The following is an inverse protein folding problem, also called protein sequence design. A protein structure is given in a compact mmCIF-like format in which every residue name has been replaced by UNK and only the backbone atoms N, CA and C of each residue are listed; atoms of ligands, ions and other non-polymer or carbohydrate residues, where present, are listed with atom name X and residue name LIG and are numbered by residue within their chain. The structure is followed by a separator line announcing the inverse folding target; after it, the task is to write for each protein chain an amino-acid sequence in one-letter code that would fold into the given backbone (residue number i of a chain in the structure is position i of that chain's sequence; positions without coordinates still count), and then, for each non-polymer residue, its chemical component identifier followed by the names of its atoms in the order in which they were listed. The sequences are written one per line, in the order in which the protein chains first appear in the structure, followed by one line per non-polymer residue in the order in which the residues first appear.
data_IF_023079822407
#
_entry.id   IF_023079822407
#
_cell.length_a   1.000
_cell.length_b   1.000
_cell.length_c   1.000
_cell.angle_alpha   90.00
_cell.angle_beta   90.00
_cell.angle_gamma   90.00
#
_symmetry.space_group_name_H-M   'P 1'
#
loop_
_entity.id
_entity.type
_entity.pdbx_description
1 polymer ?
#
# COMPACT_ATOMS: atom_id res chain seq x y z
N UNK A 1 -24.02 -4.27 8.27
CA UNK A 1 -22.45 -5.00 9.28
C UNK A 1 -21.43 -5.69 8.10
N UNK A 2 -20.22 -6.02 8.81
CA UNK A 2 -19.47 -6.60 7.75
C UNK A 2 -19.80 -8.02 7.36
N UNK A 3 -19.17 -8.28 5.99
CA UNK A 3 -19.73 -9.44 5.88
C UNK A 3 -19.08 -10.52 6.02
N UNK A 4 -19.30 -11.49 6.56
CA UNK A 4 -18.37 -12.89 6.50
C UNK A 4 -17.63 -13.33 5.44
N UNK A 5 -16.39 -13.92 5.33
CA UNK A 5 -15.59 -14.44 3.83
C UNK A 5 -14.74 -14.37 3.71
N UNK A 6 -14.15 -14.57 2.71
CA UNK A 6 -12.83 -14.08 1.98
C UNK A 6 -12.36 -13.07 1.37
N UNK A 7 -11.57 -12.28 1.54
CA UNK A 7 -11.23 -10.84 0.65
C UNK A 7 -10.07 -10.68 0.80
N UNK A 8 -9.72 -10.92 -0.41
CA UNK A 8 -8.25 -10.86 -0.93
C UNK A 8 -7.96 -9.37 -1.65
N UNK A 9 -6.63 -8.69 -0.80
CA UNK A 9 -6.24 -7.83 -1.06
C UNK A 9 -5.03 -8.20 -1.88
N UNK A 10 -4.56 -7.37 -3.20
CA UNK A 10 -3.73 -6.87 -4.13
C UNK A 10 -2.97 -5.49 -4.08
N UNK A 11 -1.72 -5.53 -3.72
CA UNK A 11 -1.03 -3.82 -3.36
C UNK A 11 0.23 -4.27 -4.74
N UNK A 12 -0.07 -3.56 -5.73
CA UNK A 12 0.54 -3.76 -7.57
C UNK A 12 1.53 -2.29 -6.66
N UNK A 13 2.64 -2.70 -6.06
CA UNK A 13 3.78 -1.33 -5.75
C UNK A 13 4.94 -1.11 -7.04
N UNK A 14 5.58 -0.55 -7.05
CA UNK A 14 6.56 -0.15 -7.86
C UNK A 14 7.73 -1.10 -7.36
N UNK A 15 8.19 -1.41 -6.26
CA UNK A 15 9.34 -2.42 -5.73
C UNK A 15 8.85 -3.59 -5.64
N UNK A 16 7.42 -4.14 -5.05
CA UNK A 16 6.75 -5.61 -4.58
C UNK A 16 5.31 -5.30 -4.97
N UNK A 17 5.02 -6.75 -5.40
CA UNK A 17 3.96 -7.24 -5.33
C UNK A 17 2.91 -7.48 -4.32
N UNK A 18 2.30 -7.18 -3.43
CA UNK A 18 1.73 -7.88 -2.34
C UNK A 18 0.26 -8.59 -2.40
N UNK A 19 0.03 -9.62 -2.25
CA UNK A 19 -1.25 -10.17 -1.68
C UNK A 19 -1.17 -10.91 -0.27
N UNK A 20 -2.03 -10.17 0.20
CA UNK A 20 -3.07 -10.19 1.23
C UNK A 20 -4.80 -11.54 1.29
N UNK A 21 -4.92 -12.81 2.09
CA UNK A 21 -6.15 -13.45 1.80
C UNK A 21 -6.11 -12.82 3.51
N UNK A 22 -7.67 -12.69 3.85
CA UNK A 22 -7.90 -12.44 5.06
C UNK A 22 -9.17 -13.21 4.95
N UNK A 23 -9.86 -13.98 5.61
CA UNK A 23 -11.07 -14.61 6.16
C UNK A 23 -11.77 -13.23 7.54
N UNK A 24 -12.85 -12.89 7.28
CA UNK A 24 -13.37 -12.03 7.76
C UNK A 24 -14.39 -12.86 8.91
N UNK A 25 -14.79 -12.67 10.12
CA UNK A 25 -15.98 -13.52 11.29
C UNK A 25 -16.28 -12.85 11.77
N UNK A 26 -17.64 -12.05 11.78
CA UNK A 26 -18.37 -11.46 13.19
C UNK A 26 -17.80 -9.87 12.82
N UNK A 27 -17.16 -9.25 12.12
CA UNK A 27 -16.17 -8.50 11.74
C UNK A 27 -14.81 -8.03 12.59
N UNK A 28 -13.88 -9.51 12.05
CA UNK A 28 -13.06 -9.54 12.96
C UNK A 28 -12.13 -10.22 11.39
N UNK A 29 -11.25 -9.71 10.83
CA UNK A 29 -10.15 -10.01 10.61
C UNK A 29 -9.20 -10.78 10.63
N UNK A 30 -9.14 -12.32 9.76
CA UNK A 30 -7.81 -13.36 10.12
C UNK A 30 -7.17 -13.20 9.14
N UNK A 31 -5.62 -13.20 8.82
CA UNK A 31 -5.12 -13.18 7.88
C UNK A 31 -4.54 -15.12 8.25
N UNK A 32 -4.85 -15.51 6.70
CA UNK A 32 -4.90 -16.67 6.32
C UNK A 32 -3.93 -17.58 5.20
N UNK A 33 -3.70 -15.73 4.22
CA UNK A 33 -2.35 -16.05 3.40
C UNK A 33 -2.00 -14.79 2.62
N UNK A 34 -0.86 -14.97 3.39
CA UNK A 34 0.60 -13.52 2.58
C UNK A 34 1.52 -13.60 1.48
N UNK A 35 1.62 -13.08 0.08
CA UNK A 35 2.31 -13.03 -0.34
C UNK A 35 3.16 -11.75 -0.31
N UNK A 36 4.78 -11.79 -0.64
CA UNK A 36 5.37 -10.84 -1.57
C UNK A 36 6.33 -11.08 -3.02
N UNK A 37 5.91 -10.65 -3.80
CA UNK A 37 6.79 -10.81 -5.18
C UNK A 37 7.55 -10.21 -5.90
N UNK A 38 8.73 -9.67 -6.17
CA UNK A 38 9.40 -8.74 -7.00
C UNK A 38 8.12 -8.14 -7.77
N UNK A 39 8.25 -6.86 -8.44
CA UNK A 39 7.48 -6.17 -8.96
C UNK A 39 8.01 -6.56 -10.48
N UNK A 40 7.20 -6.25 -11.05
CA UNK A 40 7.56 -6.17 -12.90
C UNK A 40 6.67 -5.61 -13.75
N UNK A 41 7.42 -4.44 -14.55
CA UNK A 41 5.56 -3.87 -15.25
C UNK A 41 5.60 -2.69 -15.11
N UNK A 42 5.74 -2.49 -13.55
CA UNK A 42 5.21 -0.91 -12.65
C UNK A 42 6.60 -0.02 -12.86
N UNK A 43 6.08 1.18 -12.81
CA UNK A 43 7.12 2.06 -12.39
C UNK A 43 5.99 3.49 -11.69
N UNK A 44 6.26 4.32 -11.18
CA UNK A 44 5.40 5.30 -10.24
C UNK A 44 3.94 4.85 -9.98
N UNK A 45 4.33 3.74 -9.38
CA UNK A 45 2.46 3.05 -9.27
C UNK A 45 1.90 2.82 -10.57
N UNK A 46 2.41 2.92 -11.94
CA UNK A 46 1.76 3.05 -13.13
C UNK A 46 2.07 1.56 -13.45
N UNK A 47 1.27 0.91 -14.25
CA UNK A 47 1.75 -0.15 -14.86
C UNK A 47 2.21 0.23 -16.30
N UNK A 48 3.41 0.02 -16.72
CA UNK A 48 3.80 0.14 -18.00
C UNK A 48 4.23 -1.44 -19.17
N UNK A 49 3.79 -2.31 -18.44
CA UNK A 49 4.50 -3.51 -19.12
C UNK A 49 3.29 -4.50 -18.35
N UNK A 50 2.40 -4.71 -19.38
CA UNK A 50 0.69 -5.64 -18.30
C UNK A 50 1.13 -7.27 -18.80
N UNK A 51 2.12 -7.86 -19.71
CA UNK A 51 2.56 -8.80 -19.33
C UNK A 51 3.66 -9.07 -18.45
N UNK A 52 4.31 -8.23 -18.45
CA UNK A 52 5.46 -8.37 -17.47
C UNK A 52 4.56 -8.22 -15.81
N UNK A 53 3.80 -7.33 -15.75
CA UNK A 53 3.39 -7.09 -14.26
C UNK A 53 2.38 -8.25 -14.28
N UNK A 54 1.41 -8.86 -15.09
CA UNK A 54 0.62 -9.83 -14.91
C UNK A 54 1.71 -11.48 -14.35
N UNK A 55 2.78 -11.29 -15.02
CA UNK A 55 3.04 -12.58 -14.43
C UNK A 55 3.64 -12.37 -13.02
N UNK A 56 3.86 -11.40 -12.50
CA UNK A 56 4.20 -11.02 -11.53
C UNK A 56 3.25 -10.94 -10.50
N UNK A 57 2.39 -10.12 -10.74
CA UNK A 57 0.85 -11.04 -10.15
C UNK A 57 0.44 -12.20 -9.68
N UNK A 58 0.49 -12.91 -10.83
CA UNK A 58 0.42 -14.34 -11.46
C UNK A 58 1.13 -15.19 -10.23
N UNK A 59 2.73 -14.83 -10.25
CA UNK A 59 3.20 -15.51 -9.12
C UNK A 59 3.05 -15.07 -7.66
N UNK A 60 2.97 -13.78 -7.30
CA UNK A 60 2.55 -13.13 -5.76
C UNK A 60 0.66 -14.29 -5.44
N UNK A 61 0.12 -14.15 -6.16
CA UNK A 61 -1.17 -15.12 -6.21
C UNK A 61 -1.02 -16.45 -5.69
N UNK A 62 -0.44 -17.04 -6.40
CA UNK A 62 -0.16 -18.77 -6.34
C UNK A 62 0.86 -18.81 -5.18
N UNK A 63 1.48 -17.94 -4.63
CA UNK A 63 2.47 -18.05 -3.37
C UNK A 63 1.23 -17.58 -2.00
N UNK A 64 0.31 -16.69 -2.22
CA UNK A 64 -0.91 -16.65 -1.36
C UNK A 64 -1.91 -17.83 -1.18
N UNK A 65 -2.24 -18.41 -2.53
CA UNK A 65 -3.03 -19.47 -2.74
C UNK A 65 -1.95 -20.77 -2.05
N UNK A 66 -1.18 -21.01 -2.06
CA UNK A 66 -0.42 -22.11 -1.24
C UNK A 66 -0.18 -22.46 -0.12
N UNK A 67 -0.45 -20.75 0.36
CA UNK A 67 -0.07 -20.24 2.08
C UNK A 67 -1.59 -20.46 2.76
N UNK A 68 -2.37 -19.80 2.18
CA UNK A 68 -4.22 -19.77 2.52
C UNK A 68 -4.61 -21.23 2.37
N UNK A 69 -4.26 -21.94 1.49
CA UNK A 69 -4.84 -23.35 1.28
C UNK A 69 -6.51 -23.17 0.61
N UNK A 70 -6.29 -21.75 -0.40
CA UNK A 70 -7.51 -21.98 -1.03
C UNK A 70 -7.42 -21.22 -1.90
N UNK A 71 -8.22 -21.39 -3.43
CA UNK A 71 -7.92 -20.46 -4.65
C UNK A 71 -8.80 -18.93 -4.57
N UNK A 72 -7.91 -18.43 -5.18
CA UNK A 72 -7.81 -16.69 -5.39
C UNK A 72 -8.93 -16.47 -6.82
N UNK A 73 -10.17 -15.98 -6.67
CA UNK A 73 -10.82 -16.15 -7.64
C UNK A 73 -11.36 -14.62 -8.17
N UNK A 74 -11.34 -13.58 -6.68
CA UNK A 74 -11.54 -12.50 -6.75
C UNK A 74 -10.51 -11.74 -6.26
N UNK A 75 -9.62 -10.57 -6.49
CA UNK A 75 -9.16 -9.49 -5.97
C UNK A 75 -9.47 -8.02 -5.66
N UNK A 76 -9.41 -7.93 -4.69
CA UNK A 76 -9.32 -5.93 -4.23
C UNK A 76 -8.53 -5.37 -4.60
N UNK A 77 -8.17 -4.08 -5.48
CA UNK A 77 -6.56 -3.62 -5.90
C UNK A 77 -6.63 -2.06 -5.50
N UNK A 78 -5.70 -1.67 -4.87
CA UNK A 78 -5.90 -0.27 -4.36
C UNK A 78 -5.08 0.00 -5.40
N UNK A 79 -5.99 1.74 -5.56
CA UNK A 79 -5.51 2.32 -6.46
C UNK A 79 -4.84 3.97 -6.05
N UNK A 80 -3.77 4.50 -6.77
CA UNK A 80 -2.85 5.09 -6.08
C UNK A 80 -4.10 6.28 -6.00
N UNK A 81 -3.57 7.60 -5.41
CA UNK A 81 -4.43 8.76 -5.41
C UNK A 81 -3.86 9.69 -6.48
N UNK A 82 -2.63 9.86 -7.45
CA UNK A 82 -2.34 11.01 -7.84
C UNK A 82 -2.87 11.64 -9.31
N UNK A 83 -4.10 10.33 -9.32
CA UNK A 83 -4.81 10.79 -11.06
C UNK A 83 -6.43 10.88 -10.63
N UNK A 84 -6.43 10.67 -9.58
CA UNK A 84 -7.78 10.71 -9.12
C UNK A 84 -8.87 12.18 -8.87
N UNK A 85 -10.01 12.55 -9.54
CA UNK A 85 -10.44 13.81 -9.51
C UNK A 85 -11.84 13.36 -8.35
N UNK A 86 -11.96 13.93 -7.40
CA UNK A 86 -12.92 13.43 -6.09
C UNK A 86 -14.08 14.73 -6.39
N UNK A 87 -15.84 14.60 -6.67
CA UNK A 87 -16.29 15.53 -6.94
C UNK A 87 -17.36 14.90 -6.01
N UNK A 88 -17.93 16.02 -5.57
CA UNK A 88 -19.34 15.70 -4.62
C UNK A 88 -20.32 15.78 -5.49
N UNK A 89 -20.94 14.62 -5.63
CA UNK A 89 -22.52 14.21 -6.36
C UNK A 89 -23.42 13.88 -5.66
N UNK A 90 -24.93 14.28 -6.18
CA UNK A 90 -25.90 14.03 -5.98
C UNK A 90 -26.90 13.14 -6.49
N UNK A 91 -27.82 12.51 -6.61
CA UNK A 91 -28.91 11.50 -7.06
C UNK A 91 -30.58 11.62 -7.02
N UNK A 92 -31.33 11.61 -7.11
CA UNK A 92 -32.70 11.87 -6.67
C UNK A 92 -33.39 10.96 -7.54
N UNK A 93 -34.28 10.22 -6.76
CA UNK A 93 -35.64 9.14 -7.82
C UNK A 93 -36.39 9.55 -7.44
N UNK A 94 -38.14 9.25 -7.44
CA UNK A 94 -39.20 8.95 -6.89
C UNK A 94 -39.31 7.66 -6.69
N UNK A 95 -39.94 7.09 -5.50
CA UNK A 95 -40.20 5.65 -4.88
C UNK A 95 -41.26 5.59 -5.54
N UNK A 96 -41.52 4.25 -6.58
CA UNK A 96 -42.53 3.50 -7.48
C UNK A 96 -43.06 2.51 -7.12
N UNK A 97 -42.64 1.90 -6.20
CA UNK A 97 -43.26 0.84 -5.76
C UNK A 97 -44.73 0.62 -4.78
N UNK A 98 -45.70 0.45 -5.14
CA UNK A 98 -47.12 0.17 -4.15
C UNK A 98 -46.89 0.54 -2.87
N UNK A 99 -45.89 0.05 -2.14
CA UNK A 99 -45.40 -0.20 -0.88
C UNK A 99 -45.01 1.22 -0.34
N UNK A 100 -44.83 1.64 -1.21
CA UNK A 100 -43.36 3.03 -0.91
C UNK A 100 -42.51 2.57 -0.13
N UNK A 101 -42.05 1.15 0.10
CA UNK A 101 -40.48 0.96 0.94
C UNK A 101 -39.50 0.72 -0.05
N UNK A 102 -38.25 1.50 0.66
CA UNK A 102 -37.25 1.55 -0.41
C UNK A 102 -36.56 0.33 -0.23
N UNK A 103 -36.18 -0.25 -1.65
CA UNK A 103 -35.30 -1.26 -1.72
C UNK A 103 -34.41 -1.14 -2.21
N UNK A 104 -33.62 -2.66 -2.14
CA UNK A 104 -31.71 -2.49 -2.79
C UNK A 104 -32.59 -1.77 -4.32
N UNK A 105 -32.86 -1.93 -5.41
CA UNK A 105 -33.12 -1.50 -6.37
C UNK A 105 -33.31 0.02 -6.95
N UNK A 106 -33.70 0.66 -5.64
CA UNK A 106 -34.15 1.64 -5.47
C UNK A 106 -32.77 2.73 -5.04
N UNK A 107 -32.11 2.04 -3.92
CA UNK A 107 -30.67 2.80 -3.34
C UNK A 107 -29.80 2.26 -4.90
N UNK A 108 -30.01 0.95 -5.87
CA UNK A 108 -29.11 1.67 -7.07
C UNK A 108 -29.46 2.43 -7.99
N UNK A 109 -30.83 2.30 -8.25
CA UNK A 109 -31.49 3.51 -8.93
C UNK A 109 -30.87 4.90 -8.78
N UNK A 110 -30.99 5.04 -7.48
CA UNK A 110 -30.42 6.33 -7.08
C UNK A 110 -29.00 6.81 -7.13
N UNK A 111 -28.24 5.86 -7.11
CA UNK A 111 -26.63 5.62 -7.46
C UNK A 111 -26.31 6.27 -8.88
N UNK A 112 -27.51 5.09 -9.65
CA UNK A 112 -26.75 5.58 -11.29
C UNK A 112 -27.36 7.01 -11.45
N UNK A 113 -28.77 7.64 -11.02
CA UNK A 113 -28.53 9.05 -11.57
C UNK A 113 -27.74 10.01 -11.21
N UNK A 114 -26.95 9.67 -10.29
CA UNK A 114 -25.91 10.63 -9.62
C UNK A 114 -24.87 10.06 -10.31
N UNK A 115 -24.64 9.41 -11.24
CA UNK A 115 -23.56 8.82 -12.43
C UNK A 115 -23.68 9.45 -13.39
N UNK A 116 -24.88 9.71 -13.56
CA UNK A 116 -25.45 10.73 -15.19
C UNK A 116 -24.69 12.11 -15.32
N UNK A 117 -24.31 12.32 -14.50
CA UNK A 117 -23.36 13.58 -14.53
C UNK A 117 -22.06 13.41 -15.66
N UNK A 118 -21.95 14.50 -16.98
CA UNK A 118 -21.15 14.80 -17.50
C UNK A 118 -19.43 14.56 -17.42
N UNK A 119 -19.01 13.17 -17.59
CA UNK A 119 -17.79 13.43 -17.73
C UNK A 119 -16.78 13.45 -18.20
N UNK A 120 -15.51 14.08 -18.66
CA UNK A 120 -14.57 14.15 -19.90
C UNK A 120 -14.51 12.72 -20.43
N UNK A 121 -14.26 12.43 -22.13
CA UNK A 121 -14.14 11.27 -22.27
C UNK A 121 -12.91 10.46 -22.03
N UNK A 122 -11.68 10.61 -21.93
CA UNK A 122 -10.66 10.54 -21.14
C UNK A 122 -10.81 9.75 -19.85
N UNK A 123 -11.80 10.29 -18.84
CA UNK A 123 -11.88 9.61 -17.37
C UNK A 123 -13.21 8.61 -17.51
N UNK A 124 -12.95 7.71 -16.40
CA UNK A 124 -14.00 6.85 -16.01
C UNK A 124 -13.86 6.82 -14.47
N UNK A 125 -15.26 6.55 -13.58
CA UNK A 125 -15.58 6.44 -12.59
C UNK A 125 -15.10 4.89 -12.19
N UNK A 126 -14.37 5.04 -10.94
CA UNK A 126 -13.59 4.32 -10.29
C UNK A 126 -14.40 3.69 -9.26
N UNK A 127 -15.25 4.63 -8.52
CA UNK A 127 -16.12 3.74 -7.39
C UNK A 127 -16.89 5.36 -6.69
N UNK A 128 -18.10 5.10 -6.48
CA UNK A 128 -19.02 6.08 -5.59
C UNK A 128 -19.20 5.94 -4.11
N UNK A 129 -18.99 6.39 -3.49
CA UNK A 129 -19.19 6.49 -1.89
C UNK A 129 -20.16 7.08 -1.49
N UNK A 130 -21.42 6.28 -1.12
CA UNK A 130 -22.45 7.18 -0.04
C UNK A 130 -21.70 8.14 0.90
N UNK A 131 -22.68 9.09 1.35
CA UNK A 131 -22.03 10.07 2.76
C UNK A 131 -23.50 9.63 3.58
N UNK A 132 -24.63 9.85 2.71
CA UNK A 132 -26.12 10.26 2.96
C UNK A 132 -26.78 10.09 2.28
N UNK A 133 -28.50 9.31 2.72
CA UNK A 133 -29.34 9.26 2.08
C UNK A 133 -30.30 10.65 2.78
N UNK A 134 -31.52 11.06 2.03
CA UNK A 134 -32.78 11.76 2.40
C UNK A 134 -33.93 11.17 2.07
N UNK A 135 -34.78 10.70 2.96
CA UNK A 135 -35.81 10.40 1.70
C UNK A 135 -36.85 11.55 2.56
N UNK A 136 -37.82 11.46 1.94
CA UNK A 136 -38.54 12.93 1.85
C UNK A 136 -38.60 13.99 2.59
N UNK A 137 -37.20 14.27 2.71
CA UNK A 137 -36.21 15.65 3.24
C UNK A 137 -35.93 15.31 4.74
N UNK A 138 -35.92 13.83 5.28
CA UNK A 138 -35.71 13.71 6.33
C UNK A 138 -33.91 13.03 6.13
N UNK A 139 -32.90 13.91 6.35
CA UNK A 139 -31.51 14.22 5.98
C UNK A 139 -30.31 12.70 7.60
N UNK A 140 -29.46 12.32 6.73
CA UNK A 140 -28.43 11.82 7.70
C UNK A 140 -28.47 10.19 7.63
N UNK A 141 -29.62 9.81 6.86
CA UNK A 141 -29.97 8.68 6.53
C UNK A 141 -28.91 7.46 5.93
N UNK A 142 -27.80 6.83 6.84
CA UNK A 142 -27.06 6.11 6.42
C UNK A 142 -27.94 4.95 5.83
N UNK A 143 -28.74 4.18 5.79
CA UNK A 143 -29.18 2.95 5.02
C UNK A 143 -30.98 3.15 4.93
N UNK A 144 -31.00 3.72 4.12
CA UNK A 144 -32.58 4.17 3.70
C UNK A 144 -33.52 2.96 3.56
N UNK A 145 -33.05 1.09 3.13
CA UNK A 145 -33.67 0.06 3.01
C UNK A 145 -34.98 -0.19 3.89
N UNK A 146 -35.97 -0.37 3.84
CA UNK A 146 -36.76 -0.51 4.61
C UNK A 146 -37.58 0.54 5.24
N UNK A 147 -37.19 1.81 4.87
CA UNK A 147 -37.98 3.04 5.18
C UNK A 147 -38.97 2.84 4.14
N UNK A 148 -40.12 3.66 4.47
CA UNK A 148 -41.19 3.94 3.79
C UNK A 148 -40.86 5.45 3.16
N UNK A 149 -40.73 5.84 2.00
CA UNK A 149 -40.88 6.93 1.33
C UNK A 149 -41.20 7.52 0.10
N UNK A 150 -41.76 8.49 -0.81
CA UNK A 150 -42.25 8.77 -1.61
C UNK A 150 -40.88 9.47 -2.59
N UNK A 151 -39.69 10.12 -1.89
CA UNK A 151 -38.55 10.43 -2.53
C UNK A 151 -37.05 10.10 -1.73
N UNK A 152 -36.84 9.46 -2.76
CA UNK A 152 -35.51 8.94 -2.29
C UNK A 152 -33.78 10.04 -3.02
N UNK A 153 -33.41 10.49 -2.13
CA UNK A 153 -32.59 11.59 -2.57
C UNK A 153 -30.67 10.89 -1.93
N UNK A 154 -29.94 11.16 -2.78
CA UNK A 154 -29.05 10.58 -1.84
C UNK A 154 -27.75 11.57 -2.31
N UNK A 155 -26.60 11.80 -1.58
CA UNK A 155 -24.99 12.71 -1.46
C UNK A 155 -23.68 11.86 -0.83
N UNK A 156 -23.16 12.13 -1.80
CA UNK A 156 -21.63 11.60 -1.81
C UNK A 156 -20.29 11.92 -2.33
N UNK A 157 -19.67 11.00 -2.87
CA UNK A 157 -18.32 11.48 -3.41
C UNK A 157 -17.88 10.44 -4.58
N UNK A 158 -17.82 11.18 -5.68
CA UNK A 158 -18.08 10.64 -7.02
C UNK A 158 -15.99 10.72 -6.91
N UNK A 159 -15.73 9.30 -7.22
CA UNK A 159 -14.20 9.07 -7.61
C UNK A 159 -13.46 8.65 -8.84
N UNK A 160 -13.02 9.58 -9.88
CA UNK A 160 -12.79 9.09 -10.90
C UNK A 160 -10.80 9.22 -11.85
N UNK A 161 -11.12 8.44 -12.27
CA UNK A 161 -9.58 8.35 -12.76
C UNK A 161 -9.49 8.42 -14.58
N UNK A 162 -8.23 8.42 -15.00
CA UNK A 162 -8.01 8.30 -16.59
C UNK A 162 -8.27 6.66 -16.76
N UNK A 163 -8.94 7.15 -17.91
CA UNK A 163 -9.49 5.42 -18.45
C UNK A 163 -8.24 4.58 -18.80
N UNK A 164 -7.52 5.06 -19.47
CA UNK A 164 -6.10 4.16 -19.94
C UNK A 164 -5.69 3.34 -18.46
N UNK A 165 -4.95 4.38 -17.37
CA UNK A 165 -4.61 3.56 -16.71
C UNK A 165 -5.99 2.63 -15.82
N UNK A 166 -6.81 3.11 -15.60
CA UNK A 166 -8.22 1.91 -15.29
C UNK A 166 -8.21 0.29 -16.24
N UNK A 167 -8.21 0.39 -17.39
CA UNK A 167 -8.37 0.10 -18.54
C UNK A 167 -6.52 -1.32 -18.09
N UNK A 168 -5.16 -0.68 -18.17
CA UNK A 168 -4.43 -1.58 -18.05
C UNK A 168 -4.63 -2.34 -17.17
N UNK A 169 -4.67 -1.69 -15.80
CA UNK A 169 -5.26 -2.21 -14.51
C UNK A 169 -6.01 -3.34 -14.81
N UNK A 170 -7.29 -2.95 -15.18
CA UNK A 170 -8.05 -4.65 -15.27
C UNK A 170 -7.31 -5.34 -16.28
N UNK A 171 -6.96 -4.83 -17.40
CA UNK A 171 -6.35 -6.16 -18.50
C UNK A 171 -5.40 -6.94 -17.93
N UNK A 172 -4.58 -6.00 -17.06
CA UNK A 172 -3.22 -6.65 -16.35
C UNK A 172 -3.73 -7.93 -15.12
N UNK A 173 -4.59 -7.64 -14.72
CA UNK A 173 -5.55 -8.50 -13.67
C UNK A 173 -6.08 -9.74 -14.32
N UNK A 174 -6.90 -9.88 -15.09
CA UNK A 174 -6.98 -10.71 -16.30
C UNK A 174 -6.68 -11.60 -16.52
N UNK A 175 -5.14 -11.10 -17.39
CA UNK A 175 -4.02 -11.49 -17.37
C UNK A 175 -3.59 -12.29 -16.78
N UNK A 176 -3.20 -12.03 -15.34
CA UNK A 176 -2.75 -12.74 -14.09
C UNK A 176 -3.58 -13.72 -14.05
N UNK A 177 -5.10 -13.96 -14.45
CA UNK A 177 -6.28 -15.44 -14.19
C UNK A 177 -7.11 -15.19 -13.41
N UNK A 178 -7.20 -13.90 -12.40
CA UNK A 178 -8.52 -13.37 -11.47
C UNK A 178 -9.03 -12.38 -11.60
N UNK A 179 -10.68 -12.27 -11.23
CA UNK A 179 -10.75 -11.07 -11.51
C UNK A 179 -11.25 -10.27 -10.66
N UNK A 180 -11.34 -8.78 -10.94
CA UNK A 180 -11.32 -7.39 -10.17
C UNK A 180 -12.82 -7.21 -9.48
N UNK A 181 -12.74 -7.23 -7.95
CA UNK A 181 -13.88 -7.06 -7.34
C UNK A 181 -13.95 -5.89 -7.47
N UNK A 182 -13.26 -5.36 -6.63
CA UNK A 182 -13.21 -3.80 -6.80
C UNK A 182 -11.64 -3.02 -6.80
N UNK A 183 -11.64 -1.86 -7.44
CA UNK A 183 -10.78 -1.12 -7.39
C UNK A 183 -10.98 -0.10 -5.67
N UNK A 184 -10.19 -0.11 -4.99
CA UNK A 184 -10.18 0.69 -3.73
C UNK A 184 -9.37 1.77 -3.87
N UNK A 185 -9.45 3.21 -3.06
CA UNK A 185 -8.81 3.85 -3.04
C UNK A 185 -7.66 4.13 -1.53
N UNK A 186 -6.43 4.04 -2.50
CA UNK A 186 -5.44 3.39 -0.99
C UNK A 186 -5.66 4.28 -0.01
N UNK A 187 -5.23 5.74 -0.35
CA UNK A 187 -4.90 6.62 0.95
C UNK A 187 -6.41 6.16 1.71
N UNK A 188 -7.59 6.28 1.26
CA UNK A 188 -8.90 6.38 1.88
C UNK A 188 -9.16 4.69 2.69
N UNK A 189 -8.51 3.45 2.59
CA UNK A 189 -8.43 2.50 2.66
C UNK A 189 -7.47 2.53 3.95
N UNK A 190 -6.14 2.89 3.54
CA UNK A 190 -5.44 3.27 4.84
C UNK A 190 -5.81 3.86 5.92
N UNK A 191 -6.09 5.01 5.60
CA UNK A 191 -6.58 5.85 6.67
C UNK A 191 -7.97 5.67 7.40
N UNK A 192 -9.10 4.59 6.70
CA UNK A 192 -9.44 3.84 7.72
C UNK A 192 -9.21 2.45 8.33
N UNK A 193 -7.99 2.15 8.07
CA UNK A 193 -7.55 1.13 8.69
C UNK A 193 -6.53 1.21 9.77
N UNK A 194 -5.55 1.99 9.80
CA UNK A 194 -4.45 2.26 9.89
C UNK A 194 -4.60 3.52 11.36
N UNK A 195 -5.79 4.63 10.94
CA UNK A 195 -6.21 5.39 12.20
C UNK A 195 -7.54 4.73 13.21
N UNK A 196 -7.30 4.95 14.58
CA UNK A 196 -8.14 4.53 15.18
C UNK A 196 -9.43 6.02 14.95
N UNK A 197 -10.37 5.64 15.89
CA UNK A 197 -11.81 6.74 15.30
C UNK A 197 -11.50 8.18 16.08
N UNK A 198 -10.87 8.49 17.05
CA UNK A 198 -10.56 9.34 17.64
C UNK A 198 -9.59 10.31 16.43
N UNK A 199 -8.42 9.91 15.69
CA UNK A 199 -7.78 10.43 14.95
C UNK A 199 -8.01 10.53 13.63
N UNK A 200 -9.30 9.71 13.48
CA UNK A 200 -10.32 10.22 12.34
C UNK A 200 -10.84 11.59 12.35
N UNK A 201 -11.48 11.49 13.65
CA UNK A 201 -12.17 12.64 13.91
C UNK A 201 -11.23 13.81 14.44
N UNK A 202 -10.22 13.57 14.91
CA UNK A 202 -9.78 14.63 15.48
C UNK A 202 -8.95 15.51 13.91
N UNK A 203 -8.40 14.54 13.58
CA UNK A 203 -7.55 14.46 12.64
C UNK A 203 -6.15 13.92 12.39
N UNK A 204 -5.73 13.25 11.96
CA UNK A 204 -4.06 12.86 11.31
C UNK A 204 -3.45 12.49 10.06
N UNK A 205 -2.02 12.37 9.74
CA UNK A 205 -2.02 11.94 8.51
C UNK A 205 -1.38 11.29 8.42
N UNK A 206 -1.60 9.83 7.52
CA UNK A 206 -0.91 8.91 7.14
C UNK A 206 0.30 8.88 5.83
N UNK A 207 1.13 8.62 6.17
CA UNK A 207 2.63 9.05 5.66
C UNK A 207 2.77 7.23 4.87
N UNK A 208 2.40 6.98 3.68
CA UNK A 208 3.33 5.22 3.10
C UNK A 208 4.75 5.74 2.52
N UNK A 209 5.33 5.32 3.03
CA UNK A 209 6.78 5.51 2.38
C UNK A 209 7.32 4.17 1.59
N UNK A 210 6.76 3.73 0.70
CA UNK A 210 7.09 2.81 -0.52
C UNK A 210 8.33 3.07 -1.05
N UNK A 211 8.60 2.15 -1.70
CA UNK A 211 9.61 2.08 -3.07
C UNK A 211 9.66 2.70 -4.04
N UNK A 212 8.70 2.68 -4.62
CA UNK A 212 8.73 3.77 -5.91
C UNK A 212 8.40 5.36 -5.46
N UNK A 213 7.13 5.56 -4.74
CA UNK A 213 6.77 6.55 -4.29
C UNK A 213 6.60 6.91 -2.97
N UNK A 214 6.10 8.10 -2.12
CA UNK A 214 5.60 7.85 -1.18
C UNK A 214 4.19 8.78 -1.30
N UNK A 215 3.37 8.48 -0.61
CA UNK A 215 1.70 8.53 0.08
C UNK A 215 1.51 9.85 1.29
N UNK A 216 0.99 10.43 0.95
CA UNK A 216 0.50 11.06 1.70
C UNK A 216 -1.51 11.38 2.09
N UNK A 217 -1.82 10.95 2.92
CA UNK A 217 -3.49 11.03 3.51
C UNK A 217 -3.86 11.83 4.40
N UNK A 218 -4.14 13.00 4.61
CA UNK A 218 -4.46 13.19 5.75
C UNK A 218 -5.95 13.10 5.68
N UNK A 219 -6.83 13.10 7.23
CA UNK A 219 -8.34 13.17 7.41
C UNK A 219 -8.10 14.10 8.80
N UNK A 220 -9.85 14.02 8.38
CA UNK A 220 -10.36 14.92 9.63
C UNK A 220 -12.07 15.10 9.49
N UNK A 221 -12.57 14.47 11.04
CA UNK A 221 -14.34 14.52 11.08
C UNK A 221 -14.74 13.42 9.47
N UNK A 222 -13.80 12.17 10.03
CA UNK A 222 -14.10 11.14 9.36
C UNK A 222 -13.72 11.49 7.70
N UNK A 223 -13.40 12.49 7.07
CA UNK A 223 -13.15 12.70 5.88
C UNK A 223 -11.63 13.25 5.07
N UNK A 224 -11.52 12.49 4.13
CA UNK A 224 -10.32 12.93 3.06
C UNK A 224 -10.05 14.16 2.77
N UNK A 225 -8.87 14.84 3.63
CA UNK A 225 -9.26 16.40 3.25
C UNK A 225 -7.97 16.40 2.84
N UNK A 226 -7.32 15.59 2.82
CA UNK A 226 -5.97 15.75 1.71
C UNK A 226 -4.95 14.59 0.97
N UNK A 227 -4.73 14.47 -0.02
CA UNK A 227 -3.58 13.40 -0.32
C UNK A 227 -3.38 14.01 -1.51
N UNK A 228 -1.79 13.07 -1.52
CA UNK A 228 -0.60 13.73 -2.50
C UNK A 228 0.13 12.48 -2.72
N UNK A 229 0.76 12.35 -3.92
CA UNK A 229 1.75 11.49 -4.32
C UNK A 229 3.38 12.21 -4.36
N UNK A 230 4.05 11.99 -3.79
CA UNK A 230 5.41 11.67 -4.48
C UNK A 230 6.31 10.60 -4.72
N UNK A 231 6.71 11.27 -5.90
CA UNK A 231 7.59 9.77 -6.99
C UNK A 231 8.97 9.83 -6.66
N UNK A 232 9.13 9.74 -4.99
CA UNK A 232 10.71 9.45 -4.51
C UNK A 232 9.80 8.57 -3.69
N UNK A 233 10.29 7.70 -2.92
CA UNK A 233 10.05 6.67 -2.58
C UNK A 233 11.68 5.40 -1.82
N UNK A 234 11.90 4.27 -1.55
CA UNK A 234 12.73 3.82 -1.33
C UNK A 234 14.05 3.39 -1.73
N UNK A 235 13.27 3.27 -3.12
CA UNK A 235 14.55 2.98 -4.60
C UNK A 235 15.24 4.59 -5.07
N UNK A 236 15.12 5.53 -4.62
CA UNK A 236 15.34 6.79 -4.89
C UNK A 236 16.36 6.99 -3.90
N UNK A 237 16.15 6.55 -2.09
CA UNK A 237 17.61 6.81 -1.53
C UNK A 237 18.48 5.26 -2.25
N UNK A 238 18.29 4.21 -2.69
CA UNK A 238 18.87 3.47 -2.93
C UNK A 238 19.71 3.79 -4.56
N UNK A 239 19.51 4.46 -5.20
CA UNK A 239 20.06 5.55 -6.47
C UNK A 239 20.97 6.20 -5.79
N UNK A 240 20.63 6.94 -5.19
CA UNK A 240 21.38 8.44 -4.25
C UNK A 240 22.64 7.47 -3.88
N UNK A 241 22.32 6.53 -2.82
CA UNK A 241 24.02 5.66 -2.27
C UNK A 241 24.70 5.15 -3.42
N UNK A 242 23.31 4.85 -4.30
CA UNK A 242 24.78 3.80 -5.51
C UNK A 242 25.71 4.93 -6.44
N UNK A 243 24.97 6.21 -6.92
CA UNK A 243 25.81 7.64 -7.17
C UNK A 243 26.94 8.00 -6.09
N UNK A 244 26.51 8.34 -4.90
CA UNK A 244 27.16 8.89 -4.06
C UNK A 244 28.64 8.33 -3.86
N UNK A 245 28.49 6.58 -3.72
CA UNK A 245 29.28 6.24 -3.44
C UNK A 245 29.62 5.11 -4.77
N UNK A 246 29.05 5.70 -5.56
CA UNK A 246 29.93 5.13 -7.23
C UNK A 246 29.72 3.74 -7.29
N UNK A 247 28.96 2.76 -6.89
CA UNK A 247 28.71 1.59 -6.31
C UNK A 247 27.56 1.21 -7.60
N UNK A 248 27.18 -0.48 -7.27
CA UNK A 248 26.14 -0.99 -8.19
C UNK A 248 24.74 -0.73 -7.33
N UNK A 249 23.53 -0.07 -8.12
CA UNK A 249 22.01 -0.05 -7.17
C UNK A 249 22.04 -1.64 -6.47
N UNK A 250 22.51 -3.06 -6.76
CA UNK A 250 22.00 -4.23 -6.07
C UNK A 250 23.13 -4.06 -4.85
N UNK A 251 23.95 -3.47 -4.47
CA UNK A 251 25.37 -3.27 -3.52
C UNK A 251 24.63 -2.50 -2.70
N UNK A 252 24.31 -1.12 -3.76
CA UNK A 252 23.49 0.09 -2.53
C UNK A 252 22.46 -0.44 -1.94
N UNK A 253 21.23 -1.38 -2.97
CA UNK A 253 20.27 -1.79 -1.78
C UNK A 253 20.21 -2.76 -0.47
N UNK A 254 21.45 -3.59 -0.64
CA UNK A 254 22.32 -4.35 -0.01
C UNK A 254 22.35 -3.48 1.25
N UNK A 255 23.29 -2.56 1.28
CA UNK A 255 23.89 -1.58 1.80
C UNK A 255 23.01 -1.14 2.99
N UNK A 256 21.90 -0.20 2.07
CA UNK A 256 20.74 0.02 2.79
C UNK A 256 19.43 -0.80 3.82
N UNK A 257 19.53 -1.72 3.53
CA UNK A 257 18.73 -2.87 4.28
C UNK A 257 19.82 -3.35 5.86
N UNK A 258 21.30 -3.71 5.12
CA UNK A 258 21.98 -3.92 6.46
C UNK A 258 22.50 -3.07 7.42
N UNK A 259 22.97 -1.62 6.85
CA UNK A 259 23.56 -0.59 7.24
C UNK A 259 22.83 0.90 7.50
N UNK A 260 21.78 0.90 6.89
CA UNK A 260 20.72 2.31 6.42
C UNK A 260 20.00 2.25 8.21
N UNK A 261 20.33 3.80 8.07
CA UNK A 261 19.71 4.55 9.39
C UNK A 261 19.27 6.40 8.62
N UNK A 262 17.95 6.38 9.09
CA UNK A 262 17.53 7.49 8.38
C UNK A 262 17.79 8.61 9.42
N UNK A 263 18.78 8.55 10.38
CA UNK A 263 18.69 9.50 11.39
C UNK A 263 19.65 9.52 12.11
N UNK A 264 21.21 10.41 11.31
CA UNK A 264 22.34 10.31 11.36
C UNK A 264 22.69 10.09 13.13
N UNK A 265 21.77 10.68 13.94
CA UNK A 265 22.60 10.21 15.46
C UNK A 265 22.38 8.93 16.16
N UNK A 266 21.53 7.93 15.17
CA UNK A 266 21.30 6.82 15.68
C UNK A 266 22.12 5.78 14.61
N UNK A 267 22.94 6.20 13.83
CA UNK A 267 24.37 5.74 13.14
C UNK A 267 25.57 5.13 14.02
N UNK A 268 25.77 4.10 14.17
CA UNK A 268 26.90 4.26 14.59
C UNK A 268 28.19 4.62 14.13
N UNK A 269 29.56 3.73 14.70
CA UNK A 269 31.11 4.31 14.55
C UNK A 269 31.64 3.30 13.38
N UNK A 270 30.97 2.20 13.28
CA UNK A 270 31.62 0.92 12.25
C UNK A 270 32.10 1.74 10.81
N UNK A 271 32.82 0.56 10.21
CA UNK A 271 33.24 0.98 8.87
C UNK A 271 33.42 -0.38 8.41
N UNK A 272 32.69 -0.22 6.93
CA UNK A 272 32.77 -1.82 6.08
C UNK A 272 33.20 -1.01 4.47
N UNK A 273 33.56 -2.40 4.08
CA UNK A 273 34.37 -2.34 2.59
C UNK A 273 33.22 -2.37 1.69
N UNK A 274 33.26 -1.21 0.42
CA UNK A 274 32.32 -0.90 -0.58
C UNK A 274 33.20 -1.51 -1.76
N UNK A 275 32.86 -1.76 -2.02
CA UNK A 275 33.25 -2.04 -4.00
C UNK A 275 32.57 -0.74 -4.86
N UNK A 276 33.69 0.16 -5.37
CA UNK A 276 33.56 1.10 -6.04
C UNK A 276 33.75 1.36 -7.73
N UNK A 277 33.08 1.65 -7.81
CA UNK A 277 33.23 2.07 -9.55
C UNK A 277 34.72 2.56 -9.83
N UNK A 278 35.59 1.75 -10.48
CA UNK A 278 36.89 2.42 -10.80
C UNK A 278 38.03 2.64 -9.67
N UNK A 279 37.72 2.06 -8.46
CA UNK A 279 39.14 1.61 -7.87
C UNK A 279 39.00 0.17 -8.23
N UNK A 280 40.46 -0.04 -7.41
CA UNK A 280 41.01 -1.83 -7.65
C UNK A 280 40.54 -2.09 -6.42
N UNK A 281 40.63 -1.62 -5.72
CA UNK A 281 40.35 -2.22 -3.56
C UNK A 281 39.44 -1.38 -2.90
N UNK A 282 38.38 -2.35 -2.09
CA UNK A 282 37.31 -1.69 -1.67
C UNK A 282 37.88 -0.13 -0.77
N UNK A 283 36.36 0.65 -0.88
CA UNK A 283 36.72 1.59 -0.04
C UNK A 283 35.78 1.54 1.78
N UNK A 284 36.48 1.86 2.60
CA UNK A 284 36.06 1.76 3.69
C UNK A 284 35.05 3.04 3.86
N UNK A 285 33.74 2.87 3.92
CA UNK A 285 32.31 3.64 4.24
C UNK A 285 32.10 3.64 5.53
N UNK A 286 31.84 4.40 6.60
CA UNK A 286 30.93 4.27 7.31
C UNK A 286 29.86 5.14 7.43
N UNK A 287 29.22 4.18 9.14
CA UNK A 287 27.74 4.17 8.73
C UNK A 287 27.28 5.54 8.96
N UNK A 288 27.56 6.12 9.81
CA UNK A 288 27.79 7.53 9.91
C UNK A 288 27.98 8.22 8.22
N UNK A 289 28.38 8.03 7.77
CA UNK A 289 28.19 8.67 5.97
C UNK A 289 27.11 8.53 5.24
N UNK A 290 27.01 6.71 5.66
CA UNK A 290 25.66 6.41 4.87
C UNK A 290 24.81 6.70 5.56
N UNK A 291 23.99 6.97 6.74
CA UNK A 291 23.42 7.69 7.81
C UNK A 291 23.16 8.81 6.99
N UNK A 292 24.47 10.00 6.47
CA UNK A 292 23.49 10.99 6.30
C UNK A 292 23.41 11.21 4.62
N UNK A 293 23.46 10.35 3.79
CA UNK A 293 23.18 10.08 2.73
C UNK A 293 21.69 9.67 2.57
N UNK A 294 21.54 8.91 3.51
CA UNK A 294 19.72 8.33 3.52
C UNK A 294 19.28 9.20 3.87
N UNK A 295 19.70 9.72 5.15
CA UNK A 295 18.92 11.10 5.99
C UNK A 295 18.56 12.42 5.08
N UNK A 296 19.80 12.64 3.93
CA UNK A 296 19.17 13.79 3.37
C UNK A 296 18.38 13.56 2.28
N UNK A 297 17.80 12.06 1.49
CA UNK A 297 16.82 11.71 0.43
C UNK A 297 15.41 12.18 1.60
N UNK A 298 15.54 11.48 2.70
CA UNK A 298 14.32 11.15 3.44
C UNK A 298 13.73 12.76 3.86
N UNK A 299 14.71 13.44 4.25
CA UNK A 299 14.27 15.06 5.17
C UNK A 299 13.84 16.20 3.76
N UNK A 300 14.86 14.99 2.76
CA UNK A 300 13.63 16.53 1.26
C UNK A 300 12.57 16.00 1.09
N UNK A 301 11.99 14.64 1.16
CA UNK A 301 10.61 14.03 1.11
C UNK A 301 9.91 14.61 1.90
N UNK A 302 10.54 14.59 3.00
CA UNK A 302 9.61 14.98 4.37
C UNK A 302 9.38 16.71 4.06
N UNK A 303 10.30 17.57 3.88
CA UNK A 303 10.15 19.14 3.75
C UNK A 303 9.48 19.76 2.16
N UNK A 304 8.93 18.50 1.62
CA UNK A 304 7.92 18.74 0.29
C UNK A 304 6.75 18.53 0.91
N UNK A 305 7.05 17.43 1.65
CA UNK A 305 5.46 16.61 2.05
C UNK A 305 4.81 18.07 3.49
N UNK A 306 6.21 18.44 3.98
CA UNK A 306 5.37 19.82 5.21
C UNK A 306 5.00 21.15 4.42
N UNK A 307 5.54 21.39 3.09
CA UNK A 307 4.99 22.56 2.55
C UNK A 307 3.58 22.31 2.38
N UNK A 308 3.79 21.07 1.51
CA UNK A 308 2.14 20.45 1.14
C UNK A 308 0.95 20.67 2.19
N UNK A 309 1.44 20.10 3.54
CA UNK A 309 0.61 20.20 4.57
C UNK A 309 -0.03 21.48 5.40
N UNK A 310 1.26 22.22 5.48
CA UNK A 310 1.49 23.94 5.65
C UNK A 310 0.12 24.90 5.00
N UNK A 311 0.70 24.70 3.65
CA UNK A 311 -0.25 25.29 2.47
C UNK A 311 -1.81 24.71 2.63
N UNK A 312 -2.21 23.48 3.29
CA UNK A 312 -3.39 22.88 3.22
C UNK A 312 -4.11 23.45 4.46
N UNK A 313 -3.19 23.49 5.62
CA UNK A 313 -3.19 23.74 7.39
C UNK A 313 -3.86 22.64 7.97
N UNK A 314 -3.26 21.62 7.11
CA UNK A 314 -3.38 19.77 7.38
C UNK A 314 -2.50 19.61 8.51
N UNK A 315 -1.45 20.22 8.83
CA UNK A 315 0.32 20.13 9.58
C UNK A 315 -0.66 19.96 10.88
N UNK A 316 -0.59 20.58 11.56
CA UNK A 316 -1.26 20.48 13.29
C UNK A 316 -2.66 19.86 13.27
N UNK A 317 -2.77 18.62 13.25
CA UNK A 317 -3.39 18.02 13.07
C UNK A 317 -3.47 17.18 14.63
N UNK A 318 -4.78 17.16 15.65
CA UNK A 318 -4.10 16.36 16.91
C UNK A 318 -4.06 14.78 17.03
N UNK A 319 -3.93 14.11 15.85
CA UNK A 319 -3.37 12.94 15.58
C UNK A 319 -2.36 12.62 15.29
N UNK A 320 -1.62 14.00 15.12
CA UNK A 320 -0.17 13.85 14.43
C UNK A 320 0.26 13.15 13.00
N UNK A 321 1.12 12.61 12.77
CA UNK A 321 1.75 12.09 11.63
C UNK A 321 2.06 10.64 12.12
N UNK A 322 1.17 9.38 11.34
CA UNK A 322 1.25 7.91 11.25
C UNK A 322 2.44 7.70 9.84
N UNK A 323 3.03 6.89 10.32
CA UNK A 323 4.53 6.34 9.03
C UNK A 323 3.76 5.01 9.30
N UNK A 324 3.79 4.44 7.66
CA UNK A 324 3.46 3.20 7.35
C UNK A 324 4.70 2.70 5.96
N UNK A 325 4.69 1.68 5.63
CA UNK A 325 5.16 1.39 4.14
C UNK A 325 6.54 0.94 4.72
N UNK A 326 7.55 0.00 3.65
CA UNK A 326 8.70 -0.50 3.58
C UNK A 326 9.59 0.39 3.79
N UNK A 327 9.66 1.67 3.24
CA UNK A 327 10.66 2.74 3.78
C UNK A 327 10.49 3.38 5.67
N UNK A 328 9.88 3.41 5.93
CA UNK A 328 9.29 3.40 7.60
C UNK A 328 10.42 2.33 8.16
N UNK A 329 10.70 1.01 7.82
CA UNK A 329 11.37 0.49 8.66
C UNK A 329 13.05 1.02 9.12
N UNK A 330 13.10 1.84 8.08
CA UNK A 330 14.51 2.60 8.45
C UNK A 330 14.88 2.66 10.33
N UNK A 331 15.54 2.38 10.78
CA UNK A 331 15.99 2.90 12.39
C UNK A 331 16.24 4.70 11.79
N UNK A 332 15.46 5.48 13.00
CA UNK A 332 15.11 6.19 12.73
C UNK A 332 14.31 7.52 11.83
N UNK A 333 13.40 7.12 11.17
CA UNK A 333 12.42 7.37 10.10
C UNK A 333 11.81 8.58 11.39
N UNK A 334 11.19 8.18 12.18
CA UNK A 334 10.60 8.56 13.52
C UNK A 334 10.82 9.62 13.72
N UNK A 335 11.77 9.80 14.39
CA UNK A 335 12.67 10.58 14.83
C UNK A 335 13.29 11.66 13.78
N UNK A 336 13.56 11.69 12.42
CA UNK A 336 13.60 12.44 11.40
C UNK A 336 12.54 12.99 11.18
N UNK A 337 10.91 12.87 11.08
CA UNK A 337 9.60 12.68 10.93
C UNK A 337 9.48 14.01 11.83
N UNK A 338 9.76 13.53 13.35
CA UNK A 338 9.37 14.59 14.44
C UNK A 338 9.84 15.77 14.22
N UNK A 339 11.62 15.54 13.69
CA UNK A 339 12.53 16.82 13.84
C UNK A 339 11.90 17.73 12.74
N UNK A 340 11.70 17.00 11.42
CA UNK A 340 11.29 17.58 10.04
C UNK A 340 9.51 18.11 10.42
N UNK A 341 8.59 18.04 11.06
CA UNK A 341 7.36 18.37 10.91
C UNK A 341 7.27 18.70 11.97
N UNK A 342 7.93 18.65 13.21
CA UNK A 342 7.65 18.83 14.50
C UNK A 342 6.82 19.02 15.45
N UNK A 343 5.82 18.10 14.88
CA UNK A 343 4.81 17.32 15.29
C UNK A 343 4.94 16.04 16.27
N UNK A 344 3.93 15.05 16.35
CA UNK A 344 4.32 13.79 17.00
C UNK A 344 3.69 13.03 15.86
N UNK A 345 5.31 11.95 15.81
CA UNK A 345 4.98 10.83 14.43
C UNK A 345 5.06 10.04 15.30
N UNK A 346 4.24 8.66 14.83
CA UNK A 346 4.68 7.61 14.95
C UNK A 346 4.77 6.45 13.83
N UNK A 347 5.45 5.30 14.25
CA UNK A 347 5.90 3.64 13.19
C UNK A 347 3.91 3.29 13.83
N UNK A 348 3.07 3.18 12.53
CA UNK A 348 2.04 1.92 12.54
C UNK A 348 2.84 0.73 12.30
N UNK A 349 2.67 -0.38 13.51
CA UNK A 349 3.49 -1.68 13.32
C UNK A 349 2.02 -2.66 13.40
N UNK A 350 1.33 -3.40 12.20
CA UNK A 350 0.02 -4.17 12.03
C UNK A 350 0.21 -4.98 13.06
N UNK A 351 -1.15 -5.38 13.91
CA UNK A 351 -1.69 -6.43 14.98
C UNK A 351 -1.53 -7.51 14.92
N UNK A 352 -1.86 -7.72 13.14
CA UNK A 352 -2.17 -9.09 12.29
C UNK A 352 -1.05 -10.48 12.71
N UNK A 353 -1.38 -11.42 13.28
CA UNK A 353 -0.82 -12.53 13.54
C UNK A 353 -0.29 -12.78 12.59
N UNK A 354 1.30 -13.25 12.49
CA UNK A 354 1.51 -13.60 11.64
C UNK A 354 2.44 -12.45 10.79
N UNK A 355 1.98 -11.14 10.60
CA UNK A 355 2.79 -9.74 10.24
C UNK A 355 2.37 -8.78 11.04
N UNK A 356 3.69 -8.33 11.58
CA UNK A 356 4.07 -7.13 11.87
C UNK A 356 4.87 -6.34 11.49
N UNK A 357 5.20 -5.78 9.82
CA UNK A 357 5.80 -5.42 9.27
C UNK A 357 4.95 -4.21 8.82
N UNK A 358 5.89 -3.08 8.85
CA UNK A 358 4.76 -1.77 8.33
C UNK A 358 4.53 -1.82 6.78
N UNK A 359 5.66 -2.58 6.29
CA UNK A 359 5.47 -2.90 4.55
C UNK A 359 4.25 -3.39 4.12
N UNK A 360 3.24 -4.09 5.08
CA UNK A 360 1.87 -4.70 4.32
C UNK A 360 0.83 -4.27 5.32
N UNK A 361 1.20 -2.65 5.44
CA UNK A 361 -0.52 -2.16 6.21
C UNK A 361 -1.06 -1.84 5.58
N UNK A 362 -0.74 -1.16 3.50
CA UNK A 362 -1.16 -1.08 2.84
C UNK A 362 -2.26 -2.50 2.19
N UNK A 363 -1.57 -3.34 1.98
CA UNK A 363 -2.43 -4.98 1.40
C UNK A 363 -3.57 -5.34 2.68
N UNK A 364 -2.99 -5.27 4.00
CA UNK A 364 -3.98 -5.38 5.13
C UNK A 364 -5.35 -4.28 4.45
N UNK A 365 -5.07 -2.92 4.84
CA UNK A 365 -5.92 -2.11 4.48
C UNK A 365 -7.35 -2.37 3.26
N UNK A 366 -6.47 -2.87 2.23
CA UNK A 366 -7.19 -2.99 1.58
C UNK A 366 -8.12 -4.62 1.33
N UNK A 367 -7.57 -5.40 2.20
CA UNK A 367 -8.37 -6.52 2.57
C UNK A 367 -9.61 -5.90 3.24
N UNK A 368 -9.34 -5.45 4.82
CA UNK A 368 -9.99 -5.27 5.88
C UNK A 368 -10.93 -3.67 5.29
N UNK A 369 -10.71 -2.78 4.25
CA UNK A 369 -11.39 -1.84 3.70
C UNK A 369 -12.55 -3.19 2.67
N UNK A 370 -12.32 -3.67 2.19
CA UNK A 370 -12.91 -4.39 1.24
C UNK A 370 -14.08 -5.63 2.21
N UNK A 371 -14.05 -6.06 3.10
CA UNK A 371 -14.72 -6.68 4.26
C UNK A 371 -15.35 -6.08 5.27
N UNK A 372 -14.97 -4.56 5.07
CA UNK A 372 -15.83 -3.74 6.39
C UNK A 372 -16.96 -2.72 5.24
N UNK A 373 -17.05 -2.93 3.99
CA UNK A 373 -18.19 -2.14 3.05
C UNK A 373 -19.57 -2.69 3.50
N UNK A 374 -20.49 -1.54 3.72
CA UNK A 374 -21.37 -2.27 4.31
C UNK A 374 -22.34 -2.45 2.99
N UNK A 375 -23.66 -2.96 2.98
CA UNK A 375 -24.45 -3.33 2.04
C UNK A 375 -24.78 -2.18 0.95
N UNK A 376 -24.91 -1.59 1.51
CA UNK A 376 -25.23 0.02 0.71
C UNK A 376 -23.79 0.72 -0.08
N UNK A 377 -22.88 0.48 0.39
CA UNK A 377 -21.52 0.65 0.15
C UNK A 377 -21.29 -0.13 -1.40
N UNK A 378 -22.12 -1.55 -1.19
CA UNK A 378 -21.55 -2.89 -2.23
C UNK A 378 -22.92 -2.35 -3.30
N UNK A 379 -23.86 -2.16 -2.80
CA UNK A 379 -24.78 -1.53 -3.78
C UNK A 379 -24.26 -0.81 -4.81
N UNK A 380 -24.09 0.35 -4.12
CA UNK A 380 -23.24 1.40 -5.39
C UNK A 380 -22.44 1.03 -5.98
N UNK A 381 -21.47 0.16 -5.60
CA UNK A 381 -20.14 0.25 -6.16
C UNK A 381 -20.74 -1.33 -7.18
N UNK A 382 -21.73 -2.28 -7.48
CA UNK A 382 -22.30 -2.86 -7.79
C UNK A 382 -23.13 -1.93 -9.04
N UNK A 383 -23.48 -0.70 -8.69
CA UNK A 383 -23.77 -0.02 -9.68
C UNK A 383 -23.09 1.16 -10.50
N UNK A 384 -21.68 1.22 -10.07
CA UNK A 384 -21.06 1.71 -10.80
C UNK A 384 -20.32 0.81 -12.04
N UNK A 385 -20.70 -0.74 -11.24
CA UNK A 385 -19.72 -1.72 -12.58
C UNK A 385 -20.92 -1.91 -13.20
N UNK A 386 -21.92 -2.04 -13.25
CA UNK A 386 -23.13 -2.23 -14.17
C UNK A 386 -23.71 -3.90 -14.38
N UNK A 387 -22.94 -4.05 -12.97
CA UNK A 387 -22.96 -6.15 -13.05
C UNK A 387 -23.94 -6.48 -12.22
N UNK A 388 -24.42 -7.28 -12.10
CA UNK A 388 -26.01 -7.93 -11.81
C UNK A 388 -25.63 -9.22 -11.17
N UNK A 389 -24.51 -9.90 -12.29
CA UNK A 389 -24.16 -11.38 -11.96
C UNK A 389 -23.33 -11.21 -10.27
N UNK A 390 -22.45 -10.13 -10.02
CA UNK A 390 -21.82 -9.99 -8.69
C UNK A 390 -22.40 -10.08 -7.50
N UNK A 391 -23.81 -9.48 -8.15
CA UNK A 391 -24.78 -9.59 -6.55
C UNK A 391 -25.01 -11.03 -6.18
N UNK A 392 -24.99 -12.03 -6.94
CA UNK A 392 -25.52 -13.62 -6.97
C UNK A 392 -24.18 -14.50 -6.39
N UNK A 393 -23.17 -13.93 -7.05
CA UNK A 393 -21.26 -14.72 -6.78
C UNK A 393 -21.37 -14.41 -5.11
N UNK A 394 -21.81 -13.51 -4.80
CA UNK A 394 -21.64 -13.27 -3.24
C UNK A 394 -22.07 -14.08 -2.17
N UNK A 395 -23.26 -14.65 -2.51
CA UNK A 395 -23.94 -15.42 -1.45
C UNK A 395 -23.43 -16.80 -1.13
N UNK A 396 -22.37 -17.60 -1.97
CA UNK A 396 -22.61 -19.01 -2.52
C UNK A 396 -21.09 -19.15 -2.38
N UNK A 397 -20.27 -19.23 -1.02
CA UNK A 397 -19.20 -19.53 -0.87
C UNK A 397 -19.29 -20.63 0.08
N UNK A 398 -20.40 -21.97 -0.52
CA UNK A 398 -20.26 -23.58 0.31
C UNK A 398 -18.81 -23.53 0.84
N UNK A 399 -18.08 -23.92 1.42
CA UNK A 399 -16.96 -24.15 2.14
C UNK A 399 -16.90 -25.76 1.39
N UNK A 400 -15.88 -26.14 0.85
CA UNK A 400 -15.35 -27.23 0.15
C UNK A 400 -15.13 -28.32 1.27
N UNK A 401 -16.04 -29.29 1.31
CA UNK A 401 -15.81 -30.10 2.56
C UNK A 401 -14.51 -30.80 2.00
N UNK A 402 -13.42 -30.36 3.00
CA UNK A 402 -12.34 -31.21 2.90
C UNK A 402 -12.63 -32.32 3.59
N UNK A 403 -12.73 -33.27 2.82
CA UNK A 403 -11.82 -34.89 3.33
C UNK A 403 -10.79 -35.06 3.53
N UNK A 404 -10.09 -34.94 4.97
CA UNK A 404 -8.78 -35.60 4.99
C UNK A 404 -8.24 -36.06 4.08
N UNK A 405 -7.42 -36.92 3.57
CA UNK A 405 -6.64 -37.97 3.33
C UNK A 405 -6.37 -38.67 4.37
N UNK A 406 -6.80 -39.67 5.19
CA UNK A 406 -6.34 -40.55 6.18
C UNK A 406 -4.68 -40.80 5.65
N UNK A 407 -2.92 -40.21 5.72
CA UNK A 407 -2.50 -40.79 5.55
C UNK A 407 -1.89 -41.97 6.24
N UNK A 408 -1.85 -43.26 5.68
CA UNK A 408 -1.78 -44.36 6.67
C UNK A 408 -0.19 -44.44 6.87
N UNK A 409 0.23 -44.22 7.97
CA UNK A 409 1.65 -44.21 8.29
C UNK A 409 2.25 -45.20 8.39
N UNK A 410 3.16 -45.74 7.22
CA UNK A 410 4.30 -46.66 7.51
C UNK A 410 5.14 -46.37 7.77
N UNK A 411 5.54 -47.42 9.03
CA UNK A 411 7.12 -46.99 9.58
C UNK A 411 8.22 -46.68 8.46
N UNK A 412 8.72 -45.14 9.00
CA UNK A 412 10.02 -45.30 8.10
C UNK A 412 11.62 -45.84 9.00
N UNK A 413 12.30 -46.78 8.17
CA UNK A 413 13.44 -47.32 8.73
C UNK A 413 14.37 -46.02 9.25
N UNK A 414 15.45 -46.12 9.96
CA UNK A 414 16.63 -45.09 10.62
C UNK A 414 17.35 -45.09 9.67
N UNK A 415 17.83 -43.85 9.02
CA UNK A 415 19.02 -43.31 8.04
C UNK A 415 20.30 -43.14 8.79
N UNK A 416 21.14 -43.77 8.28
CA UNK A 416 22.47 -43.55 9.59
C UNK A 416 23.23 -41.85 9.17
N UNK A 417 23.87 -41.26 10.04
CA UNK A 417 24.35 -40.09 9.66
C UNK A 417 25.59 -39.78 8.57
N UNK A 418 25.50 -38.88 8.00
CA UNK A 418 26.81 -38.83 6.69
C UNK A 418 27.55 -37.92 7.46
N UNK A 419 28.99 -38.24 7.92
CA UNK A 419 30.12 -37.40 8.09
C UNK A 419 30.10 -36.12 7.26
N UNK A 420 30.42 -35.33 8.30
CA UNK A 420 31.06 -33.93 8.01
C UNK A 420 32.16 -33.73 7.64
N UNK A 421 32.49 -33.25 6.23
CA UNK A 421 34.42 -33.50 5.61
C UNK A 421 34.20 -31.94 5.92
N UNK A 422 35.19 -31.03 6.63
CA UNK A 422 36.00 -29.64 7.11
C UNK A 422 36.64 -29.60 5.30
N UNK A 423 36.19 -27.96 5.18
CA UNK A 423 37.22 -27.87 4.08
C UNK A 423 38.57 -27.19 4.71
N UNK A 424 39.84 -27.86 4.36
CA UNK A 424 41.31 -27.27 4.48
C UNK A 424 41.24 -25.28 4.55
N UNK A 425 41.40 -24.94 4.74
CA UNK A 425 42.25 -23.33 4.32
C UNK A 425 43.80 -23.05 4.44
N UNK A 426 44.25 -23.07 3.48
CA UNK A 426 45.35 -22.33 3.26
C UNK A 426 45.92 -21.18 3.88
N UNK A 427 47.05 -21.16 4.34
CA UNK A 427 47.33 -19.50 5.12
C UNK A 427 48.17 -18.37 4.16
N UNK A 428 47.42 -17.52 3.84
CA UNK A 428 47.83 -16.42 2.94
C UNK A 428 49.19 -15.43 4.19
N UNK A 429 49.94 -14.92 2.89
CA UNK A 429 51.50 -14.46 3.42
C UNK A 429 51.11 -13.11 3.47
N UNK A 430 51.55 -12.48 4.23
CA UNK A 430 51.32 -10.63 4.88
C UNK A 430 52.41 -9.88 3.85
N UNK A 431 52.17 -9.28 3.17
CA UNK A 431 53.48 -8.45 2.90
C UNK A 431 52.98 -6.57 2.99
N UNK A 432 53.75 -5.46 3.28
CA UNK A 432 52.96 -4.74 3.94
C UNK A 432 53.63 -4.03 2.68
N UNK A 433 52.55 -2.92 2.27
CA UNK A 433 53.60 -1.45 1.55
C UNK A 433 53.27 -0.08 2.22
N UNK A 434 53.85 0.50 2.30
CA UNK A 434 53.85 2.12 2.63
C UNK A 434 52.93 3.11 2.35
N UNK A 435 52.55 3.85 3.03
CA UNK A 435 51.92 4.69 2.58
C UNK A 435 52.22 6.01 2.25
N UNK A 436 51.81 6.41 1.32
CA UNK A 436 50.95 8.49 0.80
C UNK A 436 50.18 8.59 1.03
N UNK A 437 49.73 9.95 1.72
CA UNK A 437 48.68 10.54 2.45
C UNK A 437 47.72 11.13 0.64
N UNK A 438 46.83 10.42 0.19
CA UNK A 438 46.28 11.22 -0.57
C UNK A 438 44.97 11.49 0.25
N UNK A 439 44.17 12.89 -0.42
CA UNK A 439 43.12 13.50 0.28
C UNK A 439 42.02 12.22 0.24
N UNK A 440 41.41 12.39 1.35
CA UNK A 440 40.21 11.38 1.39
C UNK A 440 39.05 11.58 0.60
N UNK A 441 38.75 10.38 -0.01
CA UNK A 441 37.35 10.13 -1.13
C UNK A 441 35.93 10.67 -0.49
N UNK A 442 36.27 11.36 1.35
CA UNK A 442 34.85 11.42 1.73
C UNK A 442 34.89 12.80 1.68
N UNK A 443 35.91 13.70 2.05
CA UNK A 443 35.91 15.02 1.55
C UNK A 443 35.29 15.62 0.57
N UNK A 444 35.55 14.44 -1.11
CA UNK A 444 35.07 15.49 -2.51
C UNK A 444 33.78 15.02 -2.62
N UNK A 445 33.76 13.52 -1.85
CA UNK A 445 31.85 13.39 -1.65
C UNK A 445 30.84 14.19 -0.93
N UNK A 446 31.44 14.67 -0.18
CA UNK A 446 30.53 15.65 1.01
C UNK A 446 30.05 16.41 0.27
N UNK A 447 31.04 17.15 -0.36
CA UNK A 447 30.81 18.21 -1.85
C UNK A 447 29.55 18.11 -2.74
N UNK A 448 29.71 17.21 -2.81
CA UNK A 448 28.82 16.29 -4.26
C UNK A 448 27.21 16.26 -3.38
N UNK A 449 26.98 15.44 -2.02
CA UNK A 449 26.14 15.52 -1.67
C UNK A 449 25.04 16.93 -1.83
N UNK A 450 25.77 18.00 -1.28
CA UNK A 450 25.59 19.52 -1.12
C UNK A 450 24.74 19.86 -2.42
N UNK A 451 25.35 19.28 -4.04
CA UNK A 451 25.24 19.78 -4.93
C UNK A 451 23.61 19.29 -5.31
N UNK A 452 23.49 18.09 -4.68
CA UNK A 452 22.47 17.21 -5.44
C UNK A 452 21.05 17.61 -5.14
N UNK A 453 21.02 18.51 -4.22
CA UNK A 453 19.94 19.17 -3.62
C UNK A 453 19.43 20.53 -3.57
N UNK A 454 20.22 21.59 -4.86
CA UNK A 454 19.90 22.64 -4.88
C UNK A 454 19.77 22.49 -6.51
#
# INVERSE_FOLDING_TARGET
MARDGFFTGLDIGSSTIKVLVAEHINGEMNVIGVSNAKSAGVKDGIIVDIEAAAAAIKSAISQAEEKAGISIGLVNVGLPANLLQIEPTQGMIPVTSDSKEITDEDVESVVRSALTKSMTPDREVITFIPEEFVVDGFQGIRDPRGMMGIRLEMRGLLYTGPRTILHNLRKTVERAGVKLENIIISPLAMTKSILNEGEREFGATVIDMGGGQTTVASVKNQELQFTNIYQEGGDYVTKDISKVLKTSQKLAESLKFNYGVAYVPFAGTESFPVEVIGEVNPVEITETYLAEIISARIKHVFEQIKQDLDRRHVLDLPGGIVIVGGGAILPGVVELAQKVFSVHAKLYVPNQIGIRNPAFAHVISLSEYAGNLTEVDRIAQAAVRGDEQLRHQATSFERPSHRVPRFDHQPVEPVQPVQEVEPEIAPLRNEEPQEEPKASLTDKMRNLIGNMFE
#
